data_IF_478406219319
#
_entry.id   IF_478406219319
#
_cell.length_a   1.000
_cell.length_b   1.000
_cell.length_c   1.000
_cell.angle_alpha   90.00
_cell.angle_beta   90.00
_cell.angle_gamma   90.00
#
_symmetry.space_group_name_H-M   'P 1'
#
loop_
_entity.id
_entity.type
_entity.pdbx_description
1 polymer ?
#
# COMPACT_ATOMS: atom_id res chain seq x y z
N UNK A 1 13.82 4.46 8.62
CA UNK A 1 12.70 3.17 7.68
C UNK A 1 12.82 2.81 8.86
N UNK A 2 11.46 1.64 8.98
CA UNK A 2 10.82 1.13 10.08
C UNK A 2 10.62 -0.80 8.86
N UNK A 3 9.78 -0.02 7.23
CA UNK A 3 9.43 -1.45 6.99
C UNK A 3 9.04 -0.82 5.47
N UNK A 4 9.74 -1.98 4.72
CA UNK A 4 9.29 -2.08 3.18
C UNK A 4 8.96 -3.18 2.21
N UNK A 5 8.04 -2.98 1.95
CA UNK A 5 7.80 -4.15 0.86
C UNK A 5 6.93 -4.03 -0.72
N UNK A 6 7.57 -4.87 -0.96
CA UNK A 6 6.96 -4.74 -2.52
C UNK A 6 5.55 -5.21 -3.00
N UNK A 7 4.66 -5.01 -3.73
CA UNK A 7 3.39 -5.29 -3.81
C UNK A 7 3.16 -5.39 -5.15
N UNK A 8 1.70 -5.99 -5.54
CA UNK A 8 1.06 -5.47 -6.85
C UNK A 8 1.52 -6.44 -8.05
N UNK A 9 1.43 -6.20 -9.23
CA UNK A 9 2.08 -7.34 -10.23
C UNK A 9 3.32 -7.75 -10.14
N UNK A 10 4.37 -7.35 -9.58
CA UNK A 10 5.90 -7.75 -9.41
C UNK A 10 5.85 -8.23 -8.43
N UNK A 11 4.92 -8.22 -7.16
CA UNK A 11 5.25 -9.29 -5.86
C UNK A 11 4.15 -10.67 -6.38
N UNK A 12 3.34 -10.72 -7.27
CA UNK A 12 2.06 -11.65 -7.59
C UNK A 12 3.31 -12.71 -9.06
N UNK A 13 3.91 -11.81 -9.32
CA UNK A 13 4.79 -12.67 -10.67
C UNK A 13 4.11 -12.87 -12.18
N UNK A 14 3.60 -11.95 -12.26
CA UNK A 14 2.19 -11.40 -13.28
C UNK A 14 2.83 -10.16 -14.15
N UNK A 15 4.21 -9.57 -13.74
CA UNK A 15 4.84 -8.48 -14.06
C UNK A 15 4.88 -8.53 -15.78
N UNK A 16 4.69 -7.21 -16.33
CA UNK A 16 5.47 -7.19 -17.89
C UNK A 16 6.27 -6.68 -18.42
N UNK A 17 6.85 -6.29 -18.78
CA UNK A 17 7.81 -5.28 -19.78
C UNK A 17 7.84 -3.79 -18.75
N UNK A 18 6.28 -3.80 -18.81
CA UNK A 18 6.28 -2.04 -18.68
C UNK A 18 5.25 -2.13 -17.09
N UNK A 19 5.69 -3.39 -16.23
CA UNK A 19 4.89 -2.88 -15.08
C UNK A 19 5.79 -2.28 -14.16
N UNK A 20 5.16 -0.99 -13.38
CA UNK A 20 5.22 -0.09 -12.40
C UNK A 20 6.14 -1.18 -11.07
N UNK A 21 6.86 -0.56 -10.60
CA UNK A 21 7.09 -1.27 -9.32
C UNK A 21 6.84 -0.69 -8.42
N UNK A 22 5.63 -1.25 -7.71
CA UNK A 22 4.88 -0.95 -6.45
C UNK A 22 5.78 -0.95 -5.14
N UNK A 23 5.80 -0.25 -4.56
CA UNK A 23 6.60 -0.39 -2.99
C UNK A 23 5.66 0.35 -2.07
N UNK A 24 5.64 -0.28 -0.40
CA UNK A 24 5.30 0.18 0.50
C UNK A 24 6.23 0.40 1.23
N UNK A 25 5.92 1.76 1.96
CA UNK A 25 6.94 1.96 3.40
C UNK A 25 6.51 2.42 4.46
N UNK A 26 6.73 2.55 5.30
CA UNK A 26 6.74 2.66 7.01
C UNK A 26 7.65 3.37 7.10
N UNK A 27 7.93 4.79 6.96
CA UNK A 27 8.61 5.26 7.91
C UNK A 27 8.90 5.80 9.48
N UNK A 28 9.98 6.59 9.80
CA UNK A 28 9.62 6.80 11.17
C UNK A 28 8.93 7.77 11.63
N UNK A 29 8.89 8.92 10.58
CA UNK A 29 7.80 10.16 10.48
C UNK A 29 7.25 9.58 9.05
N UNK A 30 5.90 10.24 9.02
CA UNK A 30 5.52 10.22 7.68
C UNK A 30 6.41 11.19 6.73
N UNK A 31 6.16 10.73 5.57
CA UNK A 31 7.27 10.95 4.69
C UNK A 31 5.98 12.24 3.49
N UNK A 32 6.72 13.22 3.90
CA UNK A 32 6.31 14.80 2.74
C UNK A 32 6.50 14.68 1.45
N UNK A 33 5.90 15.23 0.87
CA UNK A 33 5.53 14.93 -1.06
C UNK A 33 6.98 14.99 -1.60
N UNK A 34 8.18 15.90 -0.63
CA UNK A 34 9.18 16.24 -1.35
C UNK A 34 10.35 15.04 -1.26
N UNK A 35 10.36 14.38 -0.11
CA UNK A 35 10.95 12.96 0.42
C UNK A 35 10.53 11.95 -0.34
N UNK A 36 8.86 11.77 -0.81
CA UNK A 36 8.56 11.01 -1.18
C UNK A 36 9.11 11.23 -2.81
N UNK A 37 8.89 12.16 -3.27
CA UNK A 37 9.63 12.27 -4.80
C UNK A 37 10.96 11.54 -5.28
N UNK A 38 11.63 12.49 -4.15
CA UNK A 38 13.21 11.74 -4.07
C UNK A 38 13.45 10.35 -3.90
N UNK A 39 12.57 9.55 -3.29
CA UNK A 39 12.46 8.28 -3.41
C UNK A 39 12.08 7.31 -4.27
N UNK A 40 10.71 8.18 -4.91
CA UNK A 40 10.09 7.40 -6.41
C UNK A 40 11.50 7.83 -7.63
N UNK A 41 12.31 9.00 -7.51
CA UNK A 41 12.77 9.39 -8.30
C UNK A 41 14.25 8.82 -8.63
N UNK A 42 14.97 8.24 -7.78
CA UNK A 42 16.49 7.78 -7.08
C UNK A 42 15.91 6.18 -6.90
N UNK A 43 14.90 5.77 -7.00
CA UNK A 43 14.62 4.05 -6.96
C UNK A 43 14.15 4.07 -8.69
N UNK A 44 13.50 4.67 -9.56
CA UNK A 44 12.92 4.96 -10.67
C UNK A 44 14.14 4.68 -11.63
N UNK A 45 14.82 5.55 -11.47
CA UNK A 45 16.16 5.68 -12.14
C UNK A 45 17.44 4.37 -12.16
N UNK A 46 17.46 3.80 -10.84
CA UNK A 46 18.08 3.02 -10.66
C UNK A 46 17.39 1.51 -11.01
N UNK A 47 16.09 1.14 -10.88
CA UNK A 47 15.39 0.21 -11.66
C UNK A 47 14.93 0.17 -13.27
N UNK A 48 15.06 1.38 -13.57
CA UNK A 48 14.97 1.58 -15.08
C UNK A 48 13.42 1.86 -15.34
N UNK A 49 12.40 1.58 -14.59
CA UNK A 49 11.31 1.54 -14.48
C UNK A 49 10.61 2.78 -13.67
N UNK A 50 8.82 3.39 -14.04
CA UNK A 50 8.31 3.73 -12.93
C UNK A 50 8.08 3.54 -11.76
N UNK A 51 7.84 3.34 -10.47
CA UNK A 51 7.27 3.43 -8.77
C UNK A 51 6.77 4.24 -8.62
N UNK A 52 5.59 3.17 -7.98
CA UNK A 52 4.54 4.15 -6.91
C UNK A 52 4.95 3.55 -5.74
N UNK A 53 5.18 4.60 -5.12
CA UNK A 53 5.76 4.89 -3.63
C UNK A 53 4.01 4.85 -2.59
N UNK A 54 3.64 3.92 -1.32
CA UNK A 54 2.84 3.96 -0.57
C UNK A 54 3.15 4.35 0.43
N UNK A 55 2.87 5.47 1.38
CA UNK A 55 3.30 5.61 3.16
C UNK A 55 2.19 4.60 3.51
N UNK A 56 2.56 3.79 4.06
CA UNK A 56 1.71 3.10 4.78
C UNK A 56 1.63 4.13 6.20
N UNK A 57 2.03 5.01 6.62
CA UNK A 57 0.87 5.60 7.80
C UNK A 57 -0.23 6.17 7.49
N UNK A 58 -0.13 6.78 6.08
CA UNK A 58 -1.36 7.56 5.86
C UNK A 58 -1.96 6.68 4.57
N UNK A 59 -2.21 5.68 4.43
CA UNK A 59 -2.50 4.57 3.35
C UNK A 59 -4.42 4.58 3.71
N UNK A 60 -4.46 4.19 2.61
CA UNK A 60 -5.80 3.88 3.00
C UNK A 60 -5.92 2.46 3.03
N UNK A 61 -7.71 1.94 3.51
CA UNK A 61 -7.45 0.42 3.89
C UNK A 61 -7.31 -0.14 2.09
N UNK A 62 -8.07 0.53 1.50
CA UNK A 62 -7.99 -0.97 0.24
C UNK A 62 -6.02 -0.98 -0.50
N UNK A 63 -5.18 -0.09 -0.19
CA UNK A 63 -3.81 0.20 -0.14
C UNK A 63 -3.40 -0.62 0.60
N UNK A 64 -3.30 -0.20 1.97
CA UNK A 64 -2.88 -1.01 2.91
C UNK A 64 -3.11 -2.90 2.86
N UNK A 65 -4.36 -3.02 2.72
CA UNK A 65 -4.29 -4.43 2.42
C UNK A 65 -3.71 -5.28 1.14
N UNK A 66 -3.56 -4.62 0.22
CA UNK A 66 -3.03 -4.97 -1.29
C UNK A 66 -1.35 -4.81 -0.70
N UNK A 67 -0.96 -4.18 0.00
CA UNK A 67 0.40 -3.76 0.56
C UNK A 67 0.52 -5.02 1.42
N UNK A 68 -0.16 -5.10 2.39
CA UNK A 68 0.77 -5.98 3.28
C UNK A 68 0.29 -7.45 3.36
N UNK A 69 -1.23 -7.81 2.74
CA UNK A 69 -1.78 -9.50 1.85
C UNK A 69 -1.04 -9.97 0.66
N UNK A 70 -0.89 -9.10 -0.12
CA UNK A 70 -0.11 -9.47 -1.51
C UNK A 70 1.34 -9.22 -1.50
N UNK A 71 1.78 -8.39 -0.55
CA UNK A 71 3.38 -7.78 -0.67
C UNK A 71 3.89 -8.98 -0.18
N UNK A 72 5.36 -8.51 -0.28
CA UNK A 72 6.53 -9.77 -0.20
C UNK A 72 7.30 -8.61 0.70
N UNK A 73 7.65 -8.59 2.09
CA UNK A 73 8.38 -7.88 3.03
C UNK A 73 9.78 -7.85 2.06
N UNK A 74 10.72 -6.86 2.17
CA UNK A 74 11.80 -6.44 1.39
C UNK A 74 13.05 -6.16 2.71
N UNK A 75 12.11 -5.16 3.91
CA UNK A 75 12.73 -4.66 4.74
C UNK A 75 11.98 -4.43 6.05
N UNK A 76 12.15 -4.93 7.07
CA UNK A 76 11.82 -4.50 8.47
C UNK A 76 12.72 -4.29 9.69
N UNK A 77 12.63 -3.00 10.62
CA UNK A 77 13.79 -2.92 11.42
C UNK A 77 13.71 -3.69 12.42
N UNK A 78 12.16 -4.50 12.76
CA UNK A 78 12.38 -5.05 13.72
C UNK A 78 11.49 -6.21 13.52
N UNK A 79 10.89 -7.40 14.49
CA UNK A 79 10.21 -8.44 13.93
C UNK A 79 8.56 -8.15 13.91
N UNK A 80 8.49 -7.10 15.11
CA UNK A 80 7.00 -7.18 15.23
C UNK A 80 6.50 -5.60 14.59
N UNK A 81 7.18 -5.11 14.15
CA UNK A 81 6.52 -4.06 12.82
C UNK A 81 5.56 -4.40 11.82
N UNK A 82 5.84 -5.88 11.63
CA UNK A 82 5.23 -5.77 10.24
C UNK A 82 3.50 -6.26 10.79
N UNK A 83 3.68 -7.63 11.78
CA UNK A 83 2.35 -7.64 12.52
C UNK A 83 1.63 -6.69 12.84
N UNK A 84 2.05 -5.79 13.22
CA UNK A 84 1.48 -4.06 14.16
C UNK A 84 0.84 -3.60 13.09
N UNK A 85 1.29 -4.00 11.66
CA UNK A 85 0.46 -3.40 10.51
C UNK A 85 -0.33 -4.20 9.98
N UNK A 86 -0.39 -5.32 10.19
CA UNK A 86 -1.34 -6.33 9.45
C UNK A 86 -2.30 -6.07 10.91
N UNK A 87 -2.49 -6.06 11.90
CA UNK A 87 -3.18 -5.70 13.36
C UNK A 87 -4.06 -4.35 12.79
N UNK A 88 -2.97 -2.94 12.82
CA UNK A 88 -3.97 -2.16 12.23
C UNK A 88 -4.78 -2.18 11.13
N UNK A 89 -4.18 -2.83 9.55
CA UNK A 89 -4.93 -2.88 8.90
C UNK A 89 -6.31 -3.67 9.41
N UNK A 90 -6.28 -4.65 10.17
CA UNK A 90 -7.54 -5.89 10.48
C UNK A 90 -8.68 -4.57 11.16
N UNK A 91 -7.98 -3.94 12.17
CA UNK A 91 -9.39 -2.69 12.92
C UNK A 91 -9.34 -1.58 11.75
N UNK A 92 -8.69 -1.17 10.98
CA UNK A 92 -9.01 -0.51 9.84
C UNK A 92 -10.18 -0.49 8.96
N UNK A 93 -9.69 -1.79 8.55
CA UNK A 93 -10.64 -3.16 7.68
C UNK A 93 -12.16 -2.86 7.81
N UNK A 94 -12.47 -3.36 9.56
CA UNK A 94 -13.60 -3.80 10.72
C UNK A 94 -13.98 -2.32 10.71
N UNK A 95 -13.58 -1.37 10.73
CA UNK A 95 -14.36 0.25 10.86
C UNK A 95 -14.96 0.34 9.42
N UNK A 96 -13.86 0.31 8.62
CA UNK A 96 -14.24 0.93 7.06
C UNK A 96 -15.34 0.06 6.11
N UNK A 97 -15.55 -1.08 6.48
CA UNK A 97 -15.97 -2.57 5.54
C UNK A 97 -17.59 -1.57 6.05
N UNK A 98 -18.38 -1.43 7.24
CA UNK A 98 -19.54 -0.97 7.17
C UNK A 98 -19.80 0.20 6.38
N UNK A 99 -19.44 1.40 6.37
CA UNK A 99 -19.36 2.76 5.75
C UNK A 99 -19.61 2.20 4.33
N UNK A 100 -18.79 1.17 3.42
CA UNK A 100 -18.37 0.70 2.45
C UNK A 100 -19.85 -0.15 1.97
N UNK A 101 -20.08 -1.25 2.47
CA UNK A 101 -21.47 -1.92 2.44
C UNK A 101 -23.07 -0.69 2.40
N UNK A 102 -22.70 0.20 3.31
CA UNK A 102 -23.65 1.50 2.88
C UNK A 102 -23.87 2.14 1.60
N UNK A 103 -22.49 2.91 1.43
CA UNK A 103 -22.24 3.65 -0.14
C UNK A 103 -22.71 2.36 -1.29
N UNK A 104 -22.18 1.11 -1.15
CA UNK A 104 -22.71 0.13 -2.69
C UNK A 104 -24.06 0.11 -2.63
N UNK A 105 -24.68 -0.06 -1.11
CA UNK A 105 -26.77 -0.35 -0.91
C UNK A 105 -26.92 0.88 -1.40
N UNK A 106 -26.74 2.13 -0.89
CA UNK A 106 -27.30 3.31 -1.58
C UNK A 106 -27.06 3.49 -3.42
N UNK A 107 -26.00 3.21 -3.69
CA UNK A 107 -26.17 2.97 -5.15
C UNK A 107 -27.09 2.02 -5.75
N UNK A 108 -27.10 1.01 -5.24
CA UNK A 108 -28.11 -0.24 -6.09
C UNK A 108 -29.27 0.47 -5.76
N UNK A 109 -29.69 0.66 -4.85
CA UNK A 109 -30.77 1.29 -4.64
C UNK A 109 -31.33 2.35 -5.87
N UNK A 110 -30.12 2.90 -6.11
CA UNK A 110 -30.66 4.23 -6.88
C UNK A 110 -30.54 4.46 -8.36
N UNK A 111 -30.50 2.72 -8.89
CA UNK A 111 -30.20 2.41 -10.07
C UNK A 111 -31.30 1.43 -10.56
N UNK A 112 -31.71 0.45 -9.80
CA UNK A 112 -33.27 0.10 -9.56
C UNK A 112 -34.24 0.66 -9.49
N UNK A 113 -34.26 1.59 -8.73
CA UNK A 113 -35.25 2.73 -8.58
C UNK A 113 -36.04 3.88 -10.06
#
# INVERSE_FOLDING_TARGET
MRLGLVFGSMACGRATASSDLDLAVLADQPLDSVRRSAIVSDLSQRFGRPVDLVDLANAGVPSLRSALLGGKVVYAADDDVYPAQITRMLFDSADFLPYRERILKARRDAWLG
#
